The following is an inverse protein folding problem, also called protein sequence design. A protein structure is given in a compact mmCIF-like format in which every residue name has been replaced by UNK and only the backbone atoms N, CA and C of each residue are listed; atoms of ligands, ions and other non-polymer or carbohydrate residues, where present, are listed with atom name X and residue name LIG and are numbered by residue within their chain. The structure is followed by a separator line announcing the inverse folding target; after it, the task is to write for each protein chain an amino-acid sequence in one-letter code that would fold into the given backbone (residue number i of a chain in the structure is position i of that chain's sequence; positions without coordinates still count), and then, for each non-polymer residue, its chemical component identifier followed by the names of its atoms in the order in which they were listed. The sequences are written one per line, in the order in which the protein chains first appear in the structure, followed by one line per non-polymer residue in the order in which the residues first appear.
data_IF_123246604757
#
_entry.id   IF_123246604757
#
_cell.length_a   1.000
_cell.length_b   1.000
_cell.length_c   1.000
_cell.angle_alpha   90.00
_cell.angle_beta   90.00
_cell.angle_gamma   90.00
#
_symmetry.space_group_name_H-M   'P 1'
#
loop_
_entity.id
_entity.type
_entity.pdbx_description
1 polymer ?
#
# COMPACT_ATOMS: atom_id res chain seq x y z
N UNK A 1 -5.67 10.04 26.72
CA UNK A 1 -6.26 10.54 25.27
C UNK A 1 -5.21 10.17 23.91
N UNK A 2 -5.88 9.21 23.65
CA UNK A 2 -5.30 8.33 22.25
C UNK A 2 -5.35 9.40 21.28
N UNK A 3 -4.46 10.03 20.53
CA UNK A 3 -4.85 10.89 19.94
C UNK A 3 -5.39 10.70 18.15
N UNK A 4 -5.59 9.39 18.21
CA UNK A 4 -5.67 8.89 17.09
C UNK A 4 -7.12 8.23 16.74
N UNK A 5 -8.04 8.08 17.14
CA UNK A 5 -9.06 8.15 16.94
C UNK A 5 -10.05 9.20 16.38
N UNK A 6 -9.44 10.43 16.89
CA UNK A 6 -9.86 11.78 16.86
C UNK A 6 -9.79 12.35 15.08
N UNK A 7 -8.82 11.44 14.39
CA UNK A 7 -8.41 11.96 13.25
C UNK A 7 -9.56 11.31 11.83
N UNK A 8 -9.91 9.84 12.67
CA UNK A 8 -11.19 9.40 11.43
C UNK A 8 -12.40 10.20 11.91
N UNK A 9 -12.89 10.69 13.01
CA UNK A 9 -14.10 11.48 13.01
C UNK A 9 -13.95 12.81 12.57
N UNK A 10 -12.79 13.17 12.77
CA UNK A 10 -12.39 14.68 11.66
C UNK A 10 -12.34 14.34 10.75
N UNK A 11 -11.78 12.95 9.89
CA UNK A 11 -12.25 13.43 8.54
C UNK A 11 -14.09 12.58 8.16
N UNK A 12 -14.80 11.88 9.02
CA UNK A 12 -16.19 12.03 8.99
C UNK A 12 -16.53 13.00 8.82
N UNK A 13 -16.24 14.14 9.71
CA UNK A 13 -16.73 15.63 10.03
C UNK A 13 -16.53 16.36 8.36
N UNK A 14 -15.32 16.34 8.09
CA UNK A 14 -14.52 17.03 7.06
C UNK A 14 -15.57 16.47 6.03
N UNK A 15 -15.72 15.43 6.02
CA UNK A 15 -16.51 14.47 4.98
C UNK A 15 -17.33 15.11 4.43
N UNK A 16 -18.39 15.16 5.71
CA UNK A 16 -19.98 15.68 5.38
C UNK A 16 -19.87 17.05 5.05
N UNK A 17 -18.76 17.95 6.24
CA UNK A 17 -19.02 19.44 5.61
C UNK A 17 -18.44 19.93 4.16
N UNK A 18 -18.00 18.95 3.78
CA UNK A 18 -17.32 19.44 2.34
C UNK A 18 -18.18 18.70 1.30
N UNK A 19 -19.51 17.37 1.78
CA UNK A 19 -20.21 16.90 1.02
C UNK A 19 -21.37 18.18 0.91
N UNK A 20 -21.86 18.74 2.10
CA UNK A 20 -22.74 19.38 2.38
C UNK A 20 -23.23 20.72 1.21
N UNK A 21 -22.06 21.50 0.75
CA UNK A 21 -22.40 22.23 -0.04
C UNK A 21 -22.78 22.02 -1.42
N UNK A 22 -22.99 20.37 -1.95
CA UNK A 22 -23.29 20.32 -3.00
C UNK A 22 -24.78 19.53 -3.11
N UNK A 23 -25.52 19.17 -2.04
CA UNK A 23 -26.53 18.41 -1.66
C UNK A 23 -27.69 20.20 -1.04
N UNK A 24 -28.72 19.56 -2.25
CA UNK A 24 -29.80 20.57 -1.96
C UNK A 24 -30.32 20.63 -0.46
N UNK A 25 -29.88 21.26 0.87
CA UNK A 25 -29.98 21.66 1.66
C UNK A 25 -30.70 20.89 3.06
N UNK A 26 -31.03 19.62 2.71
CA UNK A 26 -31.83 18.68 3.31
C UNK A 26 -31.05 17.35 4.35
N UNK A 27 -29.73 16.89 3.87
CA UNK A 27 -29.18 16.11 4.67
C UNK A 27 -28.91 16.40 5.96
N UNK A 28 -30.11 16.02 7.44
CA UNK A 28 -29.16 15.92 8.59
C UNK A 28 -27.88 15.51 8.36
N UNK A 29 -27.20 15.86 9.46
CA UNK A 29 -25.89 15.13 10.48
C UNK A 29 -26.27 13.45 10.65
N UNK A 30 -27.41 12.96 11.01
CA UNK A 30 -28.15 11.43 11.46
C UNK A 30 -28.27 10.91 10.07
N UNK A 31 -28.60 11.74 9.28
CA UNK A 31 -29.00 10.89 7.80
C UNK A 31 -27.60 10.36 6.92
N UNK A 32 -26.68 11.18 7.41
CA UNK A 32 -25.00 11.20 6.62
C UNK A 32 -24.57 9.90 7.87
N UNK A 33 -24.63 9.96 9.36
CA UNK A 33 -24.10 8.65 9.66
C UNK A 33 -24.82 7.29 9.20
N UNK A 34 -26.76 7.54 9.31
CA UNK A 34 -27.23 6.96 8.94
C UNK A 34 -26.57 5.74 7.42
N UNK A 35 -26.24 6.88 6.68
CA UNK A 35 -25.84 6.33 4.98
C UNK A 35 -24.71 5.35 5.31
N UNK A 36 -23.90 5.90 5.81
CA UNK A 36 -22.67 4.98 6.55
C UNK A 36 -22.50 3.68 6.54
N UNK A 37 -23.84 3.72 8.14
CA UNK A 37 -24.18 2.77 8.32
C UNK A 37 -24.99 1.49 7.40
N UNK A 38 -25.82 1.88 6.51
CA UNK A 38 -26.36 1.31 5.59
C UNK A 38 -25.72 0.69 4.23
N UNK A 39 -24.59 1.11 4.16
CA UNK A 39 -23.42 0.93 3.46
C UNK A 39 -22.73 -0.48 3.39
N UNK A 40 -23.22 -1.48 4.18
CA UNK A 40 -22.59 -2.64 4.94
C UNK A 40 -21.38 -2.72 5.06
N UNK A 41 -20.35 -1.74 4.89
CA UNK A 41 -18.67 -1.64 5.43
C UNK A 41 -18.63 -1.35 6.87
N UNK A 42 -19.42 -0.82 7.36
CA UNK A 42 -19.05 -0.76 8.89
C UNK A 42 -19.95 -1.17 9.94
N UNK A 43 -20.61 -2.23 9.70
CA UNK A 43 -21.18 -3.37 10.50
C UNK A 43 -20.42 -4.57 10.99
N UNK A 44 -19.58 -4.87 9.44
CA UNK A 44 -18.89 -6.03 10.15
C UNK A 44 -17.83 -6.06 9.41
N UNK A 45 -16.54 -6.35 9.95
CA UNK A 45 -15.52 -6.76 9.28
C UNK A 45 -14.74 -8.09 8.86
N UNK A 46 -14.15 -8.26 8.07
CA UNK A 46 -14.05 -10.12 7.58
C UNK A 46 -12.64 -10.60 8.63
N UNK A 47 -11.82 -9.46 9.76
CA UNK A 47 -11.00 -9.57 10.31
C UNK A 47 -11.93 -9.71 11.80
N UNK A 48 -12.52 -9.69 11.78
CA UNK A 48 -13.20 -10.05 13.55
C UNK A 48 -14.67 -10.74 13.75
N UNK A 49 -15.18 -11.34 14.41
CA UNK A 49 -16.22 -11.63 14.90
C UNK A 49 -16.81 -10.50 15.36
N UNK A 50 -18.14 -10.59 15.17
CA UNK A 50 -19.49 -9.56 16.23
C UNK A 50 -18.98 -9.53 17.72
N UNK A 51 -18.74 -10.63 18.17
CA UNK A 51 -18.67 -10.87 19.94
C UNK A 51 -17.04 -9.93 20.17
N UNK A 52 -16.39 -9.91 19.32
CA UNK A 52 -14.74 -9.16 19.15
C UNK A 52 -15.08 -7.58 19.27
N UNK A 53 -16.37 -7.36 18.10
CA UNK A 53 -16.65 -5.93 17.77
C UNK A 53 -16.93 -5.69 19.01
N UNK A 54 -18.42 -6.18 20.04
CA UNK A 54 -19.08 -6.00 20.82
C UNK A 54 -18.43 -5.84 22.25
N UNK A 55 -17.01 -6.76 22.23
CA UNK A 55 -16.54 -6.79 23.54
C UNK A 55 -15.69 -5.02 23.69
N UNK A 56 -15.02 -5.09 22.49
CA UNK A 56 -13.78 -4.04 22.23
C UNK A 56 -14.84 -2.68 22.01
N UNK A 57 -15.75 -2.19 21.40
CA UNK A 57 -17.03 -1.51 21.73
C UNK A 57 -17.03 -1.22 23.09
N UNK A 58 -17.53 -2.48 24.12
CA UNK A 58 -17.40 -1.95 25.46
C UNK A 58 -16.45 -1.85 26.33
N UNK A 59 -15.14 -2.23 26.29
CA UNK A 59 -14.11 -2.08 26.97
C UNK A 59 -13.45 -0.47 26.27
N UNK A 60 -13.85 0.12 25.33
CA UNK A 60 -13.47 1.17 24.66
C UNK A 60 -14.25 2.20 25.09
N UNK A 61 -15.74 2.07 25.49
CA UNK A 61 -16.58 2.94 25.51
C UNK A 61 -16.45 4.86 25.85
N UNK A 62 -15.95 4.68 27.12
CA UNK A 62 -15.15 5.74 27.38
C UNK A 62 -14.59 6.59 26.84
N UNK A 63 -13.71 6.31 25.79
CA UNK A 63 -12.52 6.58 25.24
C UNK A 63 -13.50 6.75 23.80
N UNK A 64 -14.64 6.50 23.31
CA UNK A 64 -15.04 6.82 22.15
C UNK A 64 -16.02 7.73 22.39
N UNK A 65 -16.73 8.04 23.70
CA UNK A 65 -17.75 8.76 24.16
C UNK A 65 -16.81 10.16 24.52
N UNK A 66 -15.48 10.39 24.76
CA UNK A 66 -14.93 11.43 25.18
C UNK A 66 -14.91 11.76 23.85
N UNK A 67 -14.34 11.09 22.75
CA UNK A 67 -14.05 11.54 21.28
C UNK A 67 -14.86 11.98 20.68
N UNK A 68 -15.87 11.23 20.27
CA UNK A 68 -16.90 11.89 20.14
C UNK A 68 -18.07 13.14 20.73
N UNK A 69 -17.20 13.41 21.96
CA UNK A 69 -18.05 14.52 22.78
C UNK A 69 -17.25 15.86 22.18
N UNK A 70 -15.97 15.93 21.97
CA UNK A 70 -14.62 16.61 21.82
C UNK A 70 -14.86 16.81 20.06
N UNK A 71 -15.08 16.10 19.27
CA UNK A 71 -15.04 16.42 18.44
C UNK A 71 -16.67 16.96 17.27
N UNK A 72 -17.93 16.15 17.71
CA UNK A 72 -19.13 16.72 17.40
C UNK A 72 -19.63 17.37 18.61
N UNK A 73 -18.78 18.17 19.22
CA UNK A 73 -19.02 19.31 19.93
C UNK A 73 -20.02 21.00 19.19
N UNK A 74 -21.00 20.49 19.72
CA UNK A 74 -22.34 21.73 18.50
C UNK A 74 -22.66 20.80 17.91
N UNK A 75 -22.99 19.74 17.68
CA UNK A 75 -24.10 18.75 16.92
C UNK A 75 -24.73 18.27 17.72
N UNK A 76 -26.11 18.35 17.55
CA UNK A 76 -27.72 17.28 18.26
C UNK A 76 -26.74 15.90 17.69
N UNK A 77 -26.77 15.09 18.47
CA UNK A 77 -26.55 13.78 18.35
C UNK A 77 -27.13 12.98 18.96
N UNK A 78 -27.92 12.58 18.33
CA UNK A 78 -29.47 10.98 19.07
C UNK A 78 -28.05 9.71 19.71
N UNK A 79 -28.97 9.34 20.75
CA UNK A 79 -28.40 7.96 20.71
C UNK A 79 -27.92 7.17 20.24
N UNK A 80 -29.06 7.22 19.07
CA UNK A 80 -28.42 5.96 18.05
C UNK A 80 -27.00 6.50 16.82
N UNK A 81 -27.39 7.90 17.01
CA UNK A 81 -25.97 8.70 16.28
C UNK A 81 -24.70 7.81 17.08
N UNK A 82 -24.36 8.15 18.10
CA UNK A 82 -23.68 7.77 18.91
C UNK A 82 -23.10 6.29 19.04
N UNK A 83 -24.07 5.56 19.25
CA UNK A 83 -23.90 4.19 19.13
C UNK A 83 -23.52 3.88 17.37
N UNK A 84 -24.00 4.29 16.29
CA UNK A 84 -23.69 4.42 14.86
C UNK A 84 -21.60 4.56 14.81
N UNK A 85 -21.58 6.00 15.31
CA UNK A 85 -20.14 6.35 15.62
C UNK A 85 -19.43 5.63 16.21
N UNK A 86 -20.03 4.79 17.42
CA UNK A 86 -18.72 3.70 18.05
C UNK A 86 -18.50 2.91 17.49
N UNK A 87 -19.61 2.16 16.26
CA UNK A 87 -19.81 1.18 15.39
C UNK A 87 -18.75 1.39 14.68
N UNK A 88 -18.80 2.51 13.91
CA UNK A 88 -17.75 2.75 12.20
C UNK A 88 -16.47 2.73 13.14
N UNK A 89 -16.13 3.57 14.01
CA UNK A 89 -14.75 3.36 14.43
C UNK A 89 -14.37 1.75 14.87
N UNK A 90 -15.17 2.06 15.70
CA UNK A 90 -14.56 -0.13 16.11
C UNK A 90 -14.58 -1.11 14.93
N UNK A 91 -15.29 -0.51 14.00
CA UNK A 91 -15.45 -1.49 12.63
C UNK A 91 -13.91 -1.44 12.14
N UNK A 92 -13.62 -0.38 11.95
CA UNK A 92 -12.45 0.85 11.19
C UNK A 92 -11.02 -0.11 11.63
N UNK A 93 -10.89 -0.16 12.63
CA UNK A 93 -9.98 -1.27 13.28
C UNK A 93 -9.75 -2.39 13.30
N UNK A 94 -10.55 -2.95 12.74
CA UNK A 94 -10.17 -4.07 12.22
C UNK A 94 -10.27 -4.35 10.38
N UNK A 95 -10.70 -2.71 9.73
CA UNK A 95 -10.29 -3.44 8.25
C UNK A 95 -9.14 -3.28 8.30
N UNK A 96 -9.28 -3.64 6.70
CA UNK A 96 -7.62 -3.59 5.79
C UNK A 96 -7.45 -2.03 5.08
N UNK A 97 -8.28 -1.18 5.26
CA UNK A 97 -8.83 0.32 4.48
C UNK A 97 -7.81 1.09 5.50
N UNK A 98 -6.65 1.80 4.71
CA UNK A 98 -6.61 3.16 5.51
C UNK A 98 -6.82 4.24 4.67
N UNK A 99 -7.95 4.57 4.36
CA UNK A 99 -8.22 5.58 3.24
C UNK A 99 -9.14 7.19 4.44
N UNK A 100 -8.76 7.31 5.37
CA UNK A 100 -9.49 7.95 6.81
C UNK A 100 -8.35 8.33 7.63
N UNK A 101 -7.29 7.76 7.65
CA UNK A 101 -5.88 8.27 8.07
C UNK A 101 -4.49 8.40 7.60
N UNK A 102 -3.42 9.17 8.14
CA UNK A 102 -2.59 8.70 8.60
C UNK A 102 -1.60 7.58 8.40
N UNK A 103 -0.75 7.35 7.68
CA UNK A 103 -0.19 5.48 8.18
C UNK A 103 1.05 5.91 7.97
N UNK A 104 1.90 5.05 8.61
CA UNK A 104 2.97 4.67 8.26
C UNK A 104 3.51 2.92 7.94
N UNK A 105 4.53 3.09 6.66
CA UNK A 105 5.09 1.67 6.28
C UNK A 105 5.87 1.14 7.77
N UNK A 106 5.88 -0.16 8.13
CA UNK A 106 6.93 -0.51 8.59
C UNK A 106 7.62 -1.63 8.27
N UNK A 107 8.90 -1.86 7.98
CA UNK A 107 9.92 -3.38 7.24
C UNK A 107 10.58 -3.63 8.09
N UNK A 108 10.56 -5.35 8.59
CA UNK A 108 11.33 -5.46 8.97
C UNK A 108 11.87 -6.76 7.98
N UNK A 109 13.01 -6.88 8.56
CA UNK A 109 14.24 -7.44 7.62
C UNK A 109 15.52 -7.80 8.32
N UNK A 110 15.71 -9.27 8.07
CA UNK A 110 17.07 -10.26 8.18
C UNK A 110 17.19 -11.51 8.38
N UNK A 111 17.42 -11.53 9.68
CA UNK A 111 17.64 -13.18 10.09
C UNK A 111 17.12 -13.17 11.27
N UNK A 112 16.28 -14.56 11.45
CA UNK A 112 16.14 -15.13 12.75
C UNK A 112 16.53 -15.59 13.78
N UNK A 113 16.92 -16.12 14.57
CA UNK A 113 17.74 -17.15 15.40
C UNK A 113 18.16 -18.47 14.42
N UNK A 114 16.97 -18.79 14.17
CA UNK A 114 16.73 -20.62 13.88
C UNK A 114 16.96 -20.43 12.42
N UNK A 115 16.90 -19.23 11.75
CA UNK A 115 16.62 -18.86 10.13
C UNK A 115 18.53 -19.24 9.75
N UNK A 116 18.22 -19.72 8.36
CA UNK A 116 19.30 -19.81 8.11
C UNK A 116 19.54 -18.72 6.54
N UNK A 117 18.50 -17.76 5.82
CA UNK A 117 17.80 -16.98 4.79
C UNK A 117 17.63 -16.17 5.66
N UNK A 118 17.45 -14.83 4.99
CA UNK A 118 17.03 -13.50 5.56
C UNK A 118 15.21 -14.12 5.06
N UNK A 119 14.62 -13.16 5.81
CA UNK A 119 13.20 -13.08 5.88
C UNK A 119 12.96 -11.64 5.91
N UNK A 120 12.09 -11.35 5.13
CA UNK A 120 11.09 -9.39 4.89
C UNK A 120 9.81 -9.54 5.05
N UNK A 121 9.32 -8.99 5.85
CA UNK A 121 7.87 -8.58 6.36
C UNK A 121 7.77 -7.03 6.25
N UNK A 122 6.71 -6.47 5.36
CA UNK A 122 6.15 -5.24 5.38
C UNK A 122 4.86 -5.33 5.95
N UNK A 123 4.50 -3.82 6.62
CA UNK A 123 3.03 -3.49 6.95
C UNK A 123 2.78 -2.28 7.13
N UNK A 124 1.71 -2.34 6.85
CA UNK A 124 1.13 -0.65 6.66
C UNK A 124 0.08 -0.42 8.23
N UNK A 125 0.80 0.54 9.25
CA UNK A 125 0.41 0.53 10.58
C UNK A 125 0.14 1.77 10.56
N UNK A 126 -1.18 1.84 11.54
CA UNK A 126 -1.76 3.43 11.36
C UNK A 126 -2.88 3.74 12.62
N UNK A 127 -3.81 3.69 12.70
CA UNK A 127 -4.48 3.64 13.89
C UNK A 127 -4.34 3.19 15.25
N UNK A 128 -4.12 3.59 16.38
CA UNK A 128 -4.15 2.89 18.03
C UNK A 128 -5.70 3.29 18.54
N UNK A 129 -6.57 2.35 19.04
CA UNK A 129 -7.39 2.47 19.62
C UNK A 129 -7.81 1.64 20.88
N UNK A 130 -7.67 2.10 21.96
CA UNK A 130 -7.22 1.04 23.03
C UNK A 130 -5.97 0.45 23.23
N UNK A 131 -5.98 -0.64 23.36
CA UNK A 131 -5.00 -1.54 23.19
C UNK A 131 -4.72 -2.24 21.99
N UNK A 132 -5.73 -2.02 20.72
CA UNK A 132 -5.75 -2.33 19.71
C UNK A 132 -4.74 -1.37 18.44
N UNK A 133 -3.79 -2.47 17.93
CA UNK A 133 -3.37 -1.27 16.40
C UNK A 133 -3.79 -2.03 15.31
N UNK A 134 -4.10 -1.21 14.86
CA UNK A 134 -4.26 -1.37 12.98
C UNK A 134 -3.38 -1.37 12.08
N UNK A 135 -3.47 -2.58 11.68
CA UNK A 135 -2.38 -3.06 11.52
C UNK A 135 -2.64 -3.99 9.84
N UNK A 136 -2.00 -3.95 8.77
CA UNK A 136 -2.60 -4.33 7.88
C UNK A 136 -1.06 -4.97 7.06
N UNK A 137 -1.07 -6.77 6.62
CA UNK A 137 0.22 -7.30 6.34
C UNK A 137 0.60 -6.72 4.74
N UNK A 138 1.33 -6.70 3.97
CA UNK A 138 1.17 -6.12 2.90
C UNK A 138 2.44 -7.33 2.23
N UNK A 139 3.85 -7.09 2.19
CA UNK A 139 4.91 -7.83 1.24
C UNK A 139 5.43 -8.81 2.23
N UNK A 140 5.46 -10.19 2.25
CA UNK A 140 6.39 -11.20 2.91
C UNK A 140 7.24 -11.51 2.06
N UNK A 141 8.36 -11.44 1.85
CA UNK A 141 9.45 -12.75 1.13
C UNK A 141 10.13 -13.55 1.86
N UNK A 142 10.45 -14.89 1.69
CA UNK A 142 11.21 -15.54 2.52
C UNK A 142 11.84 -16.05 1.66
N UNK A 143 13.57 -15.83 1.63
CA UNK A 143 14.35 -16.76 0.85
C UNK A 143 14.27 -18.07 1.29
N UNK A 144 14.37 -19.06 0.45
CA UNK A 144 14.64 -20.55 1.12
C UNK A 144 15.42 -21.20 -0.06
N UNK A 145 16.31 -20.25 -0.85
CA UNK A 145 17.17 -21.11 -2.11
C UNK A 145 16.50 -22.59 -2.77
N UNK A 146 15.23 -22.50 -2.94
CA UNK A 146 14.54 -23.46 -3.69
C UNK A 146 13.56 -23.14 -4.43
N UNK A 147 12.26 -22.00 -3.76
CA UNK A 147 11.69 -21.06 -4.38
C UNK A 147 11.90 -20.31 -4.51
N UNK A 148 12.48 -19.45 -3.85
CA UNK A 148 12.80 -18.01 -3.70
C UNK A 148 14.79 -17.57 -3.43
N UNK A 149 15.18 -17.70 -4.05
CA UNK A 149 16.97 -17.44 -4.00
C UNK A 149 17.16 -15.89 -4.13
N UNK A 150 16.04 -15.04 -4.69
CA UNK A 150 16.79 -12.88 -4.39
C UNK A 150 15.41 -12.60 -4.36
N UNK A 151 15.37 -11.05 -3.84
CA UNK A 151 14.51 -10.58 -4.37
C UNK A 151 14.61 -9.14 -4.31
N UNK A 152 13.99 -8.07 -4.97
CA UNK A 152 14.33 -6.67 -4.62
C UNK A 152 13.04 -6.07 -4.41
N UNK A 153 12.50 -5.55 -3.18
CA UNK A 153 11.54 -4.74 -2.66
C UNK A 153 11.21 -3.51 -2.28
N UNK A 154 11.02 -2.56 -3.46
CA UNK A 154 11.23 -1.24 -3.33
C UNK A 154 9.65 -0.73 -2.27
N UNK A 155 10.11 0.00 -1.63
CA UNK A 155 9.16 0.47 -0.61
C UNK A 155 9.14 2.12 -0.84
N UNK A 156 10.26 2.77 -1.63
CA UNK A 156 10.01 4.07 -2.20
C UNK A 156 9.03 4.28 -3.50
N UNK A 157 9.18 4.98 -3.92
CA UNK A 157 8.84 5.60 -5.31
C UNK A 157 9.41 4.24 -6.97
N UNK A 158 8.29 3.32 -6.40
CA UNK A 158 8.10 2.01 -7.45
C UNK A 158 7.84 1.90 -8.88
N UNK A 159 7.89 2.70 -9.37
CA UNK A 159 7.47 2.97 -10.49
C UNK A 159 9.46 2.58 -11.67
N UNK A 160 10.17 3.50 -11.30
CA UNK A 160 11.03 3.54 -11.35
C UNK A 160 12.09 2.42 -11.66
N UNK A 161 12.18 1.56 -10.13
CA UNK A 161 12.56 0.45 -9.95
C UNK A 161 11.99 -0.90 -11.05
N UNK A 162 10.48 -0.82 -10.66
CA UNK A 162 9.54 -1.77 -11.55
C UNK A 162 10.09 -1.83 -13.11
N UNK A 163 9.81 -0.44 -13.81
CA UNK A 163 10.27 -0.05 -15.00
C UNK A 163 12.07 -0.81 -15.45
N UNK A 164 12.59 -1.20 -14.58
CA UNK A 164 14.47 -1.56 -15.03
C UNK A 164 14.35 -3.08 -14.52
N UNK A 165 13.28 -3.49 -13.63
CA UNK A 165 13.46 -4.84 -13.26
C UNK A 165 12.46 -5.20 -14.13
N UNK A 166 11.19 -4.83 -14.42
CA UNK A 166 10.48 -5.93 -15.30
C UNK A 166 10.83 -5.54 -17.18
N UNK A 167 11.33 -4.49 -17.43
CA UNK A 167 11.95 -4.11 -19.13
C UNK A 167 10.62 -3.47 -19.08
N UNK A 168 9.19 -2.87 -18.52
CA UNK A 168 7.90 -3.11 -19.20
C UNK A 168 7.49 -1.83 -18.09
N UNK A 169 7.14 -0.82 -18.65
CA UNK A 169 6.49 0.29 -17.80
C UNK A 169 4.81 0.11 -16.88
N UNK A 170 4.74 0.12 -15.81
CA UNK A 170 3.59 -0.35 -15.47
C UNK A 170 2.33 0.28 -16.27
N UNK A 171 2.79 1.84 -16.43
CA UNK A 171 1.77 2.59 -17.04
C UNK A 171 1.37 2.29 -18.70
N UNK A 172 2.14 2.23 -18.98
CA UNK A 172 2.13 1.62 -20.43
C UNK A 172 1.69 0.23 -20.35
N UNK A 173 1.69 -0.59 -19.70
CA UNK A 173 1.00 -1.80 -19.55
C UNK A 173 -0.18 -1.40 -19.15
N UNK A 174 -0.76 -0.69 -18.07
CA UNK A 174 -1.87 -0.93 -18.45
C UNK A 174 -2.89 0.23 -19.02
N UNK A 175 -2.07 0.73 -19.76
CA UNK A 175 -2.44 1.66 -20.99
C UNK A 175 -2.95 0.82 -22.61
N UNK A 176 -1.64 0.18 -22.67
CA UNK A 176 -2.09 -1.29 -23.51
C UNK A 176 -2.82 -1.90 -23.20
N UNK A 177 -3.18 -2.40 -22.28
CA UNK A 177 -4.28 -3.36 -21.82
C UNK A 177 -5.88 -3.15 -21.86
N UNK A 178 -6.14 -1.56 -21.85
CA UNK A 178 -6.90 -0.88 -21.93
C UNK A 178 -7.05 -0.98 -23.31
N UNK A 179 -6.12 -0.40 -24.06
CA UNK A 179 -6.25 0.11 -25.24
C UNK A 179 -7.10 -1.47 -26.21
N UNK A 180 -6.14 -2.83 -25.87
CA UNK A 180 -6.30 -4.21 -26.32
C UNK A 180 -8.27 -4.48 -25.91
N UNK A 181 -8.32 -4.21 -24.99
CA UNK A 181 -9.40 -4.16 -24.35
C UNK A 181 -10.84 -3.94 -25.74
N UNK A 182 -10.40 -2.39 -25.87
CA UNK A 182 -11.09 -1.85 -26.67
C UNK A 182 -11.10 -2.28 -27.97
N UNK A 183 -10.23 -2.26 -28.54
CA UNK A 183 -9.74 -2.73 -29.83
C UNK A 183 -10.64 -4.48 -30.23
N UNK A 184 -10.64 -5.28 -28.80
CA UNK A 184 -11.16 -5.90 -29.12
C UNK A 184 -12.48 -6.06 -28.67
N UNK A 185 -13.01 -5.10 -28.28
CA UNK A 185 -14.64 -4.71 -28.36
C UNK A 185 -15.07 -4.63 -29.23
N UNK A 186 -14.43 -3.38 -29.97
CA UNK A 186 -14.69 -3.16 -31.77
C UNK A 186 -14.58 -3.68 -32.37
N UNK A 187 -13.74 -4.92 -32.79
CA UNK A 187 -13.34 -6.14 -33.02
C UNK A 187 -15.13 -7.18 -33.41
N UNK A 188 -15.38 -7.44 -31.81
CA UNK A 188 -16.93 -8.02 -31.61
C UNK A 188 -18.11 -7.07 -31.73
N UNK A 189 -18.06 -5.99 -31.87
CA UNK A 189 -19.19 -5.45 -32.55
C UNK A 189 -19.23 -5.48 -34.07
N UNK A 190 -18.22 -5.25 -35.27
CA UNK A 190 -18.33 -5.87 -36.05
C UNK A 190 -18.28 -7.68 -36.69
N UNK A 191 -18.49 -8.27 -35.96
CA UNK A 191 -18.45 -9.79 -36.05
C UNK A 191 -20.18 -9.51 -35.25
N UNK A 192 -20.71 -9.72 -34.82
CA UNK A 192 -22.21 -8.91 -34.42
C UNK A 192 -22.87 -8.18 -35.67
N UNK A 193 -22.19 -7.66 -36.38
CA UNK A 193 -22.74 -6.86 -37.20
C UNK A 193 -22.52 -7.32 -38.60
N UNK A 194 -22.25 -8.32 -38.54
CA UNK A 194 -21.60 -8.96 -39.84
C UNK A 194 -22.62 -10.40 -39.85
N UNK A 195 -22.72 -11.06 -38.71
CA UNK A 195 -23.31 -12.21 -38.57
C UNK A 195 -24.71 -11.70 -38.28
N UNK A 196 -25.31 -10.81 -37.55
CA UNK A 196 -26.42 -10.85 -36.73
C UNK A 196 -26.47 -11.61 -35.44
N UNK A 197 -25.85 -11.25 -34.93
CA UNK A 197 -25.59 -12.18 -33.48
C UNK A 197 -26.12 -11.22 -32.28
N UNK A 198 -26.98 -11.58 -31.44
CA UNK A 198 -27.73 -10.33 -30.28
C UNK A 198 -26.88 -9.92 -29.79
N UNK A 199 -26.89 -9.23 -28.70
CA UNK A 199 -25.99 -8.49 -27.72
C UNK A 199 -25.73 -9.37 -26.25
N UNK A 200 -27.02 -9.87 -26.02
CA UNK A 200 -27.34 -10.86 -24.93
C UNK A 200 -25.99 -11.94 -25.12
N UNK A 201 -25.92 -12.12 -26.21
CA UNK A 201 -24.38 -13.08 -26.40
C UNK A 201 -23.39 -13.33 -25.43
N UNK A 202 -23.44 -13.79 -24.60
CA UNK A 202 -22.05 -13.49 -23.92
C UNK A 202 -20.21 -13.83 -24.47
N UNK A 203 -20.77 -15.22 -25.45
CA UNK A 203 -19.41 -15.54 -25.76
C UNK A 203 -18.30 -15.05 -26.20
N UNK A 204 -18.90 -13.40 -26.71
CA UNK A 204 -17.77 -12.78 -27.40
C UNK A 204 -17.16 -11.76 -26.47
N UNK A 205 -17.62 -12.10 -25.30
CA UNK A 205 -16.83 -11.25 -24.24
C UNK A 205 -16.10 -11.89 -23.90
N UNK A 206 -16.26 -13.28 -23.02
CA UNK A 206 -15.80 -14.23 -22.87
C UNK A 206 -14.32 -14.57 -23.78
N UNK A 207 -14.51 -14.54 -24.94
CA UNK A 207 -13.59 -14.61 -26.26
C UNK A 207 -12.49 -13.95 -25.85
N UNK A 208 -13.23 -12.66 -25.87
CA UNK A 208 -12.05 -11.31 -25.81
C UNK A 208 -11.62 -11.47 -24.45
N UNK A 209 -12.10 -11.57 -23.26
CA UNK A 209 -11.34 -11.48 -22.30
C UNK A 209 -10.12 -12.91 -22.12
N UNK A 210 -10.05 -13.96 -22.90
CA UNK A 210 -9.30 -15.15 -22.84
C UNK A 210 -8.22 -14.56 -24.07
N UNK A 211 -9.06 -13.95 -24.90
CA UNK A 211 -7.68 -13.73 -25.86
C UNK A 211 -6.53 -12.49 -25.23
N UNK A 212 -6.96 -11.44 -24.44
CA UNK A 212 -6.32 -10.18 -23.56
C UNK A 212 -5.57 -11.06 -22.93
N UNK A 213 -6.25 -11.95 -22.05
CA UNK A 213 -5.41 -12.67 -20.70
C UNK A 213 -4.49 -13.46 -21.51
N UNK A 214 -4.32 -14.04 -22.35
CA UNK A 214 -3.54 -15.16 -22.91
C UNK A 214 -1.98 -14.55 -23.41
N UNK A 215 -2.54 -13.30 -24.39
CA UNK A 215 -1.31 -11.98 -24.81
C UNK A 215 -0.76 -12.14 -23.97
N UNK A 216 -1.05 -11.42 -22.37
CA UNK A 216 -0.70 -10.84 -21.61
C UNK A 216 0.40 -11.72 -20.72
N UNK A 217 -0.11 -13.05 -20.65
CA UNK A 217 0.42 -14.42 -19.72
C UNK A 217 2.15 -14.55 -20.78
N UNK A 218 2.09 -14.06 -22.28
CA UNK A 218 2.80 -14.36 -23.23
C UNK A 218 3.36 -13.08 -23.04
N UNK A 219 3.31 -11.61 -22.85
CA UNK A 219 4.53 -10.93 -22.70
C UNK A 219 5.00 -10.99 -20.94
N UNK A 220 3.90 -11.68 -19.75
CA UNK A 220 4.49 -11.90 -18.92
C UNK A 220 6.35 -13.36 -18.97
N UNK A 221 5.52 -14.09 -19.26
CA UNK A 221 6.70 -15.10 -19.87
C UNK A 221 8.02 -14.89 -20.47
N UNK A 222 7.70 -13.43 -21.50
CA UNK A 222 8.94 -12.84 -21.80
C UNK A 222 10.02 -12.13 -21.10
N UNK A 223 8.93 -11.30 -20.09
CA UNK A 223 9.41 -10.71 -19.14
C UNK A 223 9.98 -10.98 -18.18
N UNK A 224 9.61 -12.00 -17.56
CA UNK A 224 10.74 -13.15 -16.99
C UNK A 224 11.64 -13.60 -16.99
N UNK A 225 11.68 -14.38 -18.58
CA UNK A 225 12.72 -14.87 -19.23
C UNK A 225 13.97 -13.91 -19.61
N UNK A 226 13.58 -12.61 -19.81
CA UNK A 226 14.72 -11.99 -20.74
C UNK A 226 14.97 -10.78 -19.44
N UNK A 227 14.48 -10.46 -17.97
CA UNK A 227 14.58 -9.24 -17.74
C UNK A 227 14.49 -9.64 -16.29
N UNK A 228 13.49 -10.53 -15.52
CA UNK A 228 13.24 -10.61 -14.21
C UNK A 228 14.62 -11.99 -13.85
N UNK A 229 14.16 -13.18 -14.34
CA UNK A 229 15.44 -13.95 -14.04
C UNK A 229 17.19 -13.32 -14.29
N UNK A 230 17.35 -12.98 -15.39
CA UNK A 230 18.46 -12.81 -15.42
C UNK A 230 19.04 -11.65 -14.41
N UNK A 231 18.03 -11.23 -14.23
CA UNK A 231 18.55 -9.67 -12.88
C UNK A 231 18.62 -10.38 -11.55
N UNK A 232 17.79 -11.50 -10.91
CA UNK A 232 17.81 -12.46 -9.96
C UNK A 232 18.93 -13.11 -9.70
N UNK A 233 19.56 -13.79 -11.42
CA UNK A 233 21.14 -14.50 -11.21
C UNK A 233 22.24 -13.28 -11.56
N UNK A 234 22.34 -12.44 -11.45
CA UNK A 234 23.24 -11.32 -11.37
C UNK A 234 23.15 -10.95 -9.72
N UNK A 235 22.03 -10.68 -9.27
CA UNK A 235 21.86 -10.48 -7.96
C UNK A 235 22.31 -11.30 -6.63
N UNK A 236 22.18 -12.86 -7.31
CA UNK A 236 22.49 -13.63 -6.43
C UNK A 236 24.12 -13.76 -6.04
N UNK A 237 24.95 -13.82 -7.68
CA UNK A 237 26.34 -13.70 -7.37
C UNK A 237 27.25 -12.15 -7.02
N UNK A 238 26.15 -11.00 -6.79
CA UNK A 238 27.03 -10.16 -6.35
C UNK A 238 27.54 -10.33 -5.00
N UNK A 239 28.63 -9.41 -5.15
CA UNK A 239 29.84 -9.28 -3.79
C UNK A 239 28.24 -8.39 -2.83
N UNK A 240 28.90 -8.49 -1.05
CA UNK A 240 27.96 -7.81 -0.87
C UNK A 240 27.69 -6.01 -0.89
N UNK A 241 29.18 -5.71 -1.01
CA UNK A 241 29.33 -4.26 -1.42
C UNK A 241 29.06 -3.90 -2.24
N UNK A 242 28.87 -4.97 -3.54
CA UNK A 242 28.69 -4.73 -4.87
C UNK A 242 26.34 -4.84 -4.61
N UNK A 243 26.16 -5.54 -3.94
CA UNK A 243 24.44 -5.59 -3.75
C UNK A 243 24.22 -4.33 -3.43
N UNK A 244 24.91 -3.89 -2.29
CA UNK A 244 24.54 -2.53 -1.85
C UNK A 244 24.87 -1.13 -2.32
N UNK A 245 26.00 -0.96 -3.73
CA UNK A 245 25.88 -0.38 -4.78
C UNK A 245 24.81 -0.13 -5.67
N UNK A 246 24.44 -1.43 -5.63
CA UNK A 246 23.10 -2.09 -6.39
C UNK A 246 22.24 -1.40 -6.14
N UNK A 247 21.73 -1.31 -4.91
CA UNK A 247 20.47 -0.99 -4.19
C UNK A 247 20.41 0.73 -4.44
N UNK A 248 21.72 0.96 -3.98
CA UNK A 248 22.13 2.74 -4.07
C UNK A 248 21.34 3.11 -5.25
N UNK A 249 22.30 2.43 -6.24
CA UNK A 249 21.68 3.28 -7.96
C UNK A 249 20.04 2.76 -8.06
N UNK A 250 19.59 2.01 -7.62
CA UNK A 250 18.53 1.93 -7.90
C UNK A 250 17.71 3.21 -7.15
N UNK A 251 17.81 3.89 -5.92
CA UNK A 251 16.83 4.80 -5.16
C UNK A 251 17.68 5.81 -6.12
N UNK A 252 18.78 6.05 -6.03
CA UNK A 252 19.03 7.39 -7.39
C UNK A 252 18.62 7.67 -8.65
N UNK A 253 18.13 6.55 -8.85
CA UNK A 253 17.69 6.15 -9.96
C UNK A 253 16.43 6.94 -10.24
N UNK A 254 15.33 6.61 -9.22
CA UNK A 254 14.03 7.07 -8.86
C UNK A 254 14.08 8.84 -8.42
N UNK A 255 14.98 8.71 -7.83
CA UNK A 255 15.08 10.49 -7.10
C UNK A 255 15.64 11.37 -8.82
N UNK A 256 16.56 10.81 -9.20
CA UNK A 256 17.13 11.74 -10.58
C UNK A 256 15.83 12.00 -11.29
N UNK A 257 15.09 10.68 -11.89
CA UNK A 257 13.84 11.04 -12.95
C UNK A 257 12.84 11.80 -12.20
N UNK A 258 12.57 11.79 -10.99
CA UNK A 258 11.63 12.92 -9.91
C UNK A 258 12.56 14.62 -10.44
N UNK A 259 13.84 14.59 -10.26
CA UNK A 259 14.53 15.81 -10.37
C UNK A 259 14.21 16.49 -11.38
N UNK A 260 14.36 15.92 -13.07
CA UNK A 260 14.15 16.13 -14.02
C UNK A 260 12.66 16.24 -14.73
N UNK A 261 11.79 15.69 -13.99
CA UNK A 261 10.16 15.56 -14.45
C UNK A 261 10.18 16.74 -13.54
N UNK A 262 8.73 17.48 -13.70
CA UNK A 262 7.97 18.76 -12.96
C UNK A 262 7.21 17.66 -11.70
N UNK A 263 7.88 16.70 -11.07
CA UNK A 263 7.05 16.10 -10.18
C UNK A 263 7.59 16.35 -8.94
N UNK A 264 6.74 16.35 -7.86
CA UNK A 264 7.27 16.86 -6.37
C UNK A 264 8.21 15.56 -6.09
N UNK A 265 9.26 16.33 -5.17
CA UNK A 265 10.63 15.26 -5.07
C UNK A 265 9.76 14.62 -3.32
N UNK A 266 9.40 13.73 -3.45
CA UNK A 266 9.02 13.11 -1.94
C UNK A 266 9.94 12.20 -1.59
N UNK A 267 11.43 12.01 -1.89
CA UNK A 267 12.79 11.54 -1.75
C UNK A 267 13.77 12.22 -2.67
N UNK A 268 14.35 12.68 -1.31
CA UNK A 268 15.82 13.45 -1.96
C UNK A 268 16.81 13.01 -0.84
N UNK A 269 17.84 13.72 -1.11
CA UNK A 269 19.34 14.19 -0.03
C UNK A 269 20.50 12.45 -0.09
N UNK A 270 21.21 12.39 0.76
CA UNK A 270 22.13 11.38 0.45
C UNK A 270 21.42 10.04 0.76
N UNK A 271 21.82 8.91 0.09
CA UNK A 271 21.34 8.09 0.58
C UNK A 271 22.37 7.41 1.56
N UNK A 272 22.24 6.90 2.52
CA UNK A 272 22.62 5.48 3.25
C UNK A 272 22.63 3.99 2.76
N UNK A 273 23.36 3.02 3.20
CA UNK A 273 22.98 1.71 2.29
C UNK A 273 23.95 0.93 3.92
N UNK A 274 23.18 -0.18 4.44
CA UNK A 274 23.31 -1.02 4.94
C UNK A 274 23.23 -2.48 4.73
N UNK A 275 24.04 -3.24 4.75
CA UNK A 275 23.63 -4.86 4.37
C UNK A 275 23.47 -5.51 5.93
N UNK A 276 22.89 -6.77 5.72
CA UNK A 276 22.55 -7.62 7.21
C UNK A 276 22.98 -8.80 6.47
N UNK A 277 23.90 -9.70 7.57
CA UNK A 277 24.35 -10.85 6.90
C UNK A 277 24.31 -11.75 7.98
N UNK A 278 24.14 -12.64 8.22
CA UNK A 278 23.86 -14.34 9.12
C UNK A 278 24.53 -13.83 10.20
N UNK A 279 26.21 -13.79 9.96
CA UNK A 279 27.29 -13.99 10.59
C UNK A 279 28.06 -12.01 10.90
N UNK A 280 28.01 -11.47 9.98
CA UNK A 280 28.59 -10.17 10.53
C UNK A 280 27.39 -9.46 11.34
N UNK A 281 25.95 -9.58 10.93
CA UNK A 281 24.78 -8.76 11.73
C UNK A 281 24.84 -7.62 10.44
N UNK A 282 24.08 -6.08 11.29
CA UNK A 282 24.27 -5.06 10.31
C UNK A 282 25.64 -4.66 9.98
N UNK A 283 26.04 -4.38 9.20
CA UNK A 283 27.20 -3.12 8.74
C UNK A 283 26.51 -2.10 7.68
N UNK A 284 27.03 -1.15 8.19
CA UNK A 284 26.79 0.06 7.34
C UNK A 284 28.07 0.19 6.08
N UNK A 285 27.78 0.11 4.50
CA UNK A 285 28.59 0.35 3.62
C UNK A 285 28.65 1.37 3.23
N UNK A 286 27.28 2.28 3.72
CA UNK A 286 27.70 3.92 3.40
C UNK A 286 27.05 4.53 4.10
N UNK A 287 27.35 5.92 5.19
CA UNK A 287 26.66 6.69 6.06
C UNK A 287 27.02 7.94 5.60
N UNK A 288 25.78 8.67 5.58
CA UNK A 288 26.49 9.96 5.78
C UNK A 288 26.19 10.30 6.96
N UNK A 289 27.52 10.65 7.50
CA UNK A 289 28.03 11.32 8.79
C UNK A 289 28.07 13.03 8.59
N UNK A 290 27.76 13.86 10.06
CA UNK A 290 27.61 14.92 10.13
C UNK A 290 29.00 15.70 9.36
N UNK A 291 30.21 15.04 9.50
CA UNK A 291 31.72 15.47 9.03
C UNK A 291 31.88 14.22 8.80
N UNK A 292 33.44 14.36 7.43
CA UNK A 292 34.06 13.38 7.11
C UNK A 292 35.01 13.47 8.31
N UNK A 293 35.60 12.01 8.96
CA UNK A 293 36.29 11.77 9.56
C UNK A 293 38.05 11.98 9.14
N UNK A 294 38.45 11.90 7.99
CA UNK A 294 39.48 12.15 6.91
C UNK A 294 39.92 13.56 6.81
N UNK A 295 38.86 14.15 7.12
CA UNK A 295 39.07 15.84 7.11
C UNK A 295 38.81 16.54 8.62
N UNK A 296 38.72 15.97 9.40
CA UNK A 296 38.10 16.32 10.66
C UNK A 296 38.54 15.48 12.04
N UNK A 297 39.56 15.40 11.57
CA UNK A 297 40.42 14.16 12.81
C UNK A 297 40.77 14.77 14.27
N UNK A 298 40.54 15.97 14.00
CA UNK A 298 40.79 16.38 16.00
C UNK A 298 39.62 16.10 16.32
N UNK A 299 38.42 15.37 16.29
CA UNK A 299 37.55 14.79 16.65
C UNK A 299 37.49 13.80 17.52
N UNK A 300 38.65 12.67 16.78
CA UNK A 300 39.01 11.62 16.97
C UNK A 300 40.08 11.31 17.52
N UNK A 301 40.77 11.87 17.67
CA UNK A 301 42.28 11.85 18.67
C UNK A 301 41.77 12.05 20.17
N UNK A 302 40.59 11.40 21.10
CA UNK A 302 40.55 12.06 22.14
C UNK A 302 41.26 10.83 23.25
#
# INVERSE_FOLDING_TARGET
MSFTALNLFQDLLNNYENTEPQLDNKETFSDYINSLSQLDNWTLSPNCSSDELHFFCIENDDLLTETINIIFNGYQLTEDDRLNLKRIVSVYIYTDSFSYEEYTGLVITGFGDEEIFPALYSYTVGLVLGDRLKIQNNKSVNIDGITTNSSVVPFAQQDVVYRYLLGFDPDLQQFSRNHMMELLEYYNQLVRDRYNIDNEDNFLVDLKNRAVDAFYAGISEYQKESYINPMHDIIMNLPHNELGSFAETLVNLSSFKKKVSKEQETVGGPIDVAVITKGDGLIWLKRKHYFEESINHQYFKR
#
